data_IF_308225328194
#
_entry.id   IF_308225328194
#
_cell.length_a   1.000
_cell.length_b   1.000
_cell.length_c   1.000
_cell.angle_alpha   90.00
_cell.angle_beta   90.00
_cell.angle_gamma   90.00
#
_symmetry.space_group_name_H-M   'P 1'
#
loop_
_entity.id
_entity.type
_entity.pdbx_description
1 polymer ?
#
# COMPACT_ATOMS: atom_id res chain seq x y z
N UNK A 1 -21.68 68.12 -24.94
CA UNK A 1 -22.29 66.96 -24.64
C UNK A 1 -21.64 66.19 -24.68
N UNK A 2 -20.74 65.85 -23.12
CA UNK A 2 -20.16 64.93 -22.92
C UNK A 2 -20.66 63.52 -22.49
N UNK A 3 -20.88 62.58 -23.31
CA UNK A 3 -20.53 61.08 -22.91
C UNK A 3 -19.93 60.62 -22.55
N UNK A 4 -19.79 60.23 -21.01
CA UNK A 4 -19.17 59.15 -20.35
C UNK A 4 -19.35 58.12 -20.59
N UNK A 5 -18.28 57.23 -21.42
CA UNK A 5 -18.26 55.88 -21.57
C UNK A 5 -17.75 55.72 -20.51
N UNK A 6 -19.39 54.61 -19.46
CA UNK A 6 -19.04 54.44 -18.17
C UNK A 6 -18.41 52.87 -18.25
N UNK A 7 -17.10 52.96 -18.00
CA UNK A 7 -16.80 51.41 -18.02
C UNK A 7 -17.55 49.92 -17.59
N UNK A 8 -17.89 49.41 -18.62
CA UNK A 8 -17.98 47.86 -18.55
C UNK A 8 -16.73 46.96 -17.92
N UNK A 9 -15.89 47.52 -17.48
CA UNK A 9 -14.94 46.92 -16.52
C UNK A 9 -15.64 45.86 -15.86
N UNK A 10 -16.56 45.85 -14.67
CA UNK A 10 -17.14 45.62 -13.85
C UNK A 10 -17.55 44.23 -14.07
N UNK A 11 -18.29 44.45 -14.76
CA UNK A 11 -19.01 42.78 -15.46
C UNK A 11 -18.10 42.40 -16.30
N UNK A 12 -17.14 42.11 -16.37
CA UNK A 12 -15.86 41.40 -17.04
C UNK A 12 -15.33 40.64 -15.53
N UNK A 13 -15.12 41.31 -14.34
CA UNK A 13 -14.56 40.86 -13.56
C UNK A 13 -15.50 39.58 -12.93
N UNK A 14 -16.75 39.67 -12.62
CA UNK A 14 -17.66 38.59 -12.65
C UNK A 14 -17.91 37.73 -13.12
N UNK A 15 -17.62 37.71 -14.43
CA UNK A 15 -17.58 36.71 -15.49
C UNK A 15 -16.36 35.66 -15.51
N UNK A 16 -15.54 36.48 -15.05
CA UNK A 16 -14.06 35.93 -14.54
C UNK A 16 -14.15 35.24 -13.36
N UNK A 17 -14.72 36.06 -12.44
CA UNK A 17 -14.65 35.27 -11.06
C UNK A 17 -15.53 33.93 -11.21
N UNK A 18 -16.33 34.16 -12.09
CA UNK A 18 -17.58 32.94 -11.89
C UNK A 18 -17.02 31.50 -12.67
N UNK A 19 -16.18 31.96 -13.40
CA UNK A 19 -15.50 31.06 -14.63
C UNK A 19 -14.20 30.06 -13.76
N UNK A 20 -13.44 31.40 -12.80
CA UNK A 20 -12.13 30.68 -11.97
C UNK A 20 -12.60 29.79 -10.80
N UNK A 21 -13.63 30.33 -10.05
CA UNK A 21 -14.22 29.44 -8.64
C UNK A 21 -14.59 28.25 -9.01
N UNK A 22 -15.07 27.92 -9.89
CA UNK A 22 -15.40 26.46 -9.32
C UNK A 22 -14.14 25.66 -10.58
N UNK A 23 -13.53 26.30 -11.30
CA UNK A 23 -12.30 25.56 -11.61
C UNK A 23 -11.21 25.88 -10.80
N UNK A 24 -11.19 26.64 -9.48
CA UNK A 24 -10.42 26.26 -8.46
C UNK A 24 -10.93 25.57 -7.29
N UNK A 25 -12.07 25.18 -7.18
CA UNK A 25 -12.95 24.36 -6.15
C UNK A 25 -12.99 22.66 -6.76
N UNK A 26 -12.71 22.52 -7.97
CA UNK A 26 -12.44 21.41 -8.79
C UNK A 26 -10.69 20.85 -8.27
N UNK A 27 -9.84 21.88 -8.31
CA UNK A 27 -8.43 21.55 -8.51
C UNK A 27 -8.46 21.27 -6.99
N UNK A 28 -9.27 22.17 -5.35
CA UNK A 28 -8.70 21.26 -4.74
C UNK A 28 -9.49 20.26 -4.26
N UNK A 29 -10.51 19.74 -4.59
CA UNK A 29 -11.07 18.33 -4.55
C UNK A 29 -9.76 17.43 -5.31
N UNK A 30 -9.60 17.64 -6.08
CA UNK A 30 -8.70 16.55 -6.80
C UNK A 30 -7.48 16.52 -6.41
N UNK A 31 -6.99 17.65 -5.45
CA UNK A 31 -6.02 17.18 -4.28
C UNK A 31 -6.12 16.31 -3.57
N UNK A 32 -7.21 16.93 -3.28
CA UNK A 32 -7.69 16.13 -1.55
C UNK A 32 -7.93 14.34 -2.17
N UNK A 33 -8.91 14.47 -3.22
CA UNK A 33 -9.24 13.28 -3.27
C UNK A 33 -7.72 12.40 -3.54
N UNK A 34 -6.15 13.20 -4.05
CA UNK A 34 -5.16 12.35 -4.07
C UNK A 34 -4.65 12.01 -3.18
N UNK A 35 -4.13 12.75 -2.50
CA UNK A 35 -3.89 13.16 -0.93
C UNK A 35 -4.37 11.91 -0.16
N UNK A 36 -5.78 11.59 -0.13
CA UNK A 36 -6.72 10.68 0.17
C UNK A 36 -6.33 8.89 -0.33
N UNK A 37 -6.32 9.02 -1.54
CA UNK A 37 -6.01 8.02 -2.30
C UNK A 37 -4.27 7.45 -1.45
N UNK A 38 -3.44 8.26 -1.68
CA UNK A 38 -2.05 7.42 -0.96
C UNK A 38 -1.93 7.46 0.01
N UNK A 39 -3.04 8.14 0.94
CA UNK A 39 -2.95 7.68 2.80
C UNK A 39 -3.80 6.26 2.43
N UNK A 40 -4.82 5.98 1.84
CA UNK A 40 -5.13 4.59 1.99
C UNK A 40 -4.04 3.44 1.81
N UNK A 41 -3.35 3.78 0.54
CA UNK A 41 -2.38 3.05 -0.30
C UNK A 41 -1.36 2.57 0.56
N UNK A 42 -0.80 4.08 1.41
CA UNK A 42 -0.22 3.74 2.52
C UNK A 42 -0.35 2.76 3.24
N UNK A 43 -1.51 2.92 4.12
CA UNK A 43 -1.91 2.69 5.64
C UNK A 43 -2.17 0.77 4.85
N UNK A 44 -2.99 0.37 4.17
CA UNK A 44 -3.09 -0.91 3.03
C UNK A 44 -1.71 -2.11 3.04
N UNK A 45 -0.64 -1.00 2.56
CA UNK A 45 1.30 -1.48 2.50
C UNK A 45 1.42 -1.66 4.10
N UNK A 46 1.05 -1.03 4.88
CA UNK A 46 1.85 -0.92 6.40
C UNK A 46 1.15 -2.08 6.99
N UNK A 47 -0.29 -2.05 7.20
CA UNK A 47 -0.82 -3.57 7.63
C UNK A 47 -0.32 -4.79 6.89
N UNK A 48 -0.33 -4.74 5.36
CA UNK A 48 0.79 -5.95 4.47
C UNK A 48 1.32 -6.07 5.46
N UNK A 49 2.72 -5.64 5.91
CA UNK A 49 4.12 -5.51 6.10
C UNK A 49 4.18 -6.46 7.67
N UNK A 50 2.72 -5.75 8.23
CA UNK A 50 3.00 -6.15 9.88
C UNK A 50 2.14 -7.39 9.58
N UNK A 51 1.38 -7.96 9.04
CA UNK A 51 0.77 -9.15 8.69
C UNK A 51 2.20 -10.52 8.18
N UNK A 52 2.70 -9.62 7.13
CA UNK A 52 3.54 -11.04 7.04
C UNK A 52 4.57 -11.53 7.79
N UNK A 53 5.51 -10.10 8.48
CA UNK A 53 5.80 -10.39 9.29
C UNK A 53 5.33 -10.97 10.65
N UNK A 54 4.48 -10.82 10.94
CA UNK A 54 3.73 -11.26 11.96
C UNK A 54 3.52 -13.34 11.79
N UNK A 55 2.90 -13.65 10.46
CA UNK A 55 3.18 -15.00 9.57
C UNK A 55 4.58 -15.43 9.69
N UNK A 56 5.47 -14.28 8.84
CA UNK A 56 7.18 -15.45 8.73
C UNK A 56 7.63 -15.64 10.72
N UNK A 57 7.41 -14.55 11.70
CA UNK A 57 7.76 -15.13 12.79
C UNK A 57 7.11 -16.37 13.34
N UNK A 58 5.38 -16.89 12.95
CA UNK A 58 4.77 -17.73 13.68
C UNK A 58 6.01 -19.06 13.19
N UNK A 59 5.90 -18.87 11.65
CA UNK A 59 6.63 -19.81 10.61
C UNK A 59 8.04 -20.56 11.57
N UNK A 60 8.43 -19.59 11.95
CA UNK A 60 9.74 -19.36 12.25
C UNK A 60 9.98 -19.75 13.73
N UNK A 61 8.64 -20.18 14.62
CA UNK A 61 8.29 -20.27 15.94
C UNK A 61 9.29 -18.95 16.87
N UNK A 62 9.91 -17.70 16.29
CA UNK A 62 10.13 -16.49 17.24
C UNK A 62 9.11 -15.72 17.48
N UNK A 63 8.17 -15.89 17.26
CA UNK A 63 6.77 -14.76 18.04
C UNK A 63 5.79 -15.57 18.23
N UNK A 64 5.39 -16.16 19.38
CA UNK A 64 4.22 -16.42 20.16
C UNK A 64 3.30 -14.80 19.89
N UNK A 65 2.71 -14.44 18.91
CA UNK A 65 1.73 -13.88 18.85
C UNK A 65 0.03 -14.03 19.31
N UNK A 66 -0.63 -13.51 20.54
CA UNK A 66 -1.51 -13.94 20.29
C UNK A 66 -2.91 -13.38 19.97
N UNK A 67 -2.06 -11.94 18.87
CA UNK A 67 -3.10 -11.69 18.16
C UNK A 67 -2.28 -11.10 16.93
N UNK A 68 -3.08 -12.45 15.98
CA UNK A 68 -3.04 -12.32 14.48
C UNK A 68 -3.76 -11.46 13.48
N UNK A 69 -2.99 -9.94 13.07
CA UNK A 69 -3.70 -9.50 12.34
C UNK A 69 -4.57 -9.92 11.49
N UNK A 70 -6.01 -9.94 11.18
CA UNK A 70 -6.70 -10.51 10.09
C UNK A 70 -6.35 -10.13 8.72
N UNK A 71 -5.74 -10.54 8.28
CA UNK A 71 -5.22 -9.84 6.64
C UNK A 71 -6.53 -10.38 5.72
N UNK A 72 -6.75 -9.63 5.34
CA UNK A 72 -8.11 -10.31 4.02
C UNK A 72 -7.33 -10.44 2.47
N UNK A 73 -6.16 -10.98 2.20
CA UNK A 73 -5.60 -11.04 0.99
C UNK A 73 -4.85 -12.28 1.09
N UNK A 74 -3.93 -12.82 0.02
CA UNK A 74 -3.69 -14.13 -0.49
C UNK A 74 -1.97 -14.08 0.03
N UNK A 75 -2.20 -15.22 0.81
CA UNK A 75 -0.74 -15.24 1.70
C UNK A 75 -0.15 -16.45 0.79
N UNK A 76 1.20 -16.62 0.67
CA UNK A 76 1.77 -17.65 0.31
C UNK A 76 3.03 -17.82 0.74
N UNK A 77 3.37 -19.01 1.40
CA UNK A 77 4.22 -19.30 2.57
C UNK A 77 5.69 -20.26 1.64
N UNK A 78 6.63 -19.66 1.40
CA UNK A 78 7.77 -20.77 0.68
C UNK A 78 8.50 -20.91 2.00
N UNK A 79 8.41 -22.27 2.34
CA UNK A 79 9.78 -22.72 3.08
C UNK A 79 11.37 -22.91 2.25
N UNK A 80 12.15 -22.55 2.93
CA UNK A 80 13.59 -22.84 2.10
C UNK A 80 14.06 -23.17 3.18
N UNK A 81 15.80 -23.98 2.83
CA UNK A 81 16.59 -24.93 3.64
C UNK A 81 17.09 -23.87 5.15
N UNK A 82 16.80 -22.78 5.01
CA UNK A 82 17.51 -22.02 6.30
C UNK A 82 16.25 -20.82 6.67
N UNK A 83 15.22 -20.78 6.31
CA UNK A 83 14.28 -19.85 6.31
C UNK A 83 12.99 -19.89 5.94
N UNK A 84 11.87 -19.14 5.90
CA UNK A 84 10.86 -19.21 5.28
C UNK A 84 10.55 -17.13 4.73
N UNK A 85 10.01 -17.84 3.42
CA UNK A 85 9.30 -16.49 3.04
C UNK A 85 7.92 -16.29 2.41
N UNK A 86 7.58 -15.68 3.09
CA UNK A 86 5.62 -15.37 2.86
C UNK A 86 5.99 -14.14 2.06
N UNK A 87 5.21 -14.34 1.10
CA UNK A 87 4.56 -13.23 0.54
C UNK A 87 2.98 -12.88 0.32
N UNK A 88 2.68 -11.84 0.19
CA UNK A 88 1.12 -11.18 0.58
C UNK A 88 1.09 -10.74 -1.02
N UNK A 89 -0.41 -10.59 -1.34
CA UNK A 89 -0.85 -9.98 -2.47
C UNK A 89 -2.56 -9.56 -1.86
N UNK A 90 -2.54 -8.58 -1.98
CA UNK A 90 -3.91 -7.66 -1.88
C UNK A 90 -4.41 -7.11 -3.39
N UNK A 91 -5.77 -7.17 -3.63
CA UNK A 91 -6.26 -6.36 -4.76
C UNK A 91 -7.35 -5.24 -4.04
N UNK A 92 -7.27 -3.71 -4.22
CA UNK A 92 -7.73 -3.10 -3.83
C UNK A 92 -8.91 -2.91 -4.40
N UNK A 93 -9.68 -3.47 -4.59
CA UNK A 93 -11.35 -2.67 -5.30
C UNK A 93 -11.49 -1.55 -4.60
N UNK A 94 -11.60 -0.98 -5.57
CA UNK A 94 -12.25 0.45 -5.39
C UNK A 94 -13.75 0.18 -5.70
N UNK A 95 -15.00 -0.12 -4.63
CA UNK A 95 -16.47 -0.08 -4.74
C UNK A 95 -16.88 0.91 -5.19
N UNK A 96 -16.80 1.58 -6.08
CA UNK A 96 -17.64 2.61 -7.26
C UNK A 96 -18.12 1.59 -8.16
N UNK A 97 -19.86 1.52 -7.58
CA UNK A 97 -20.37 1.39 -8.04
C UNK A 97 -20.94 2.63 -10.12
N UNK A 98 -20.11 2.08 -10.76
CA UNK A 98 -19.68 2.58 -12.15
C UNK A 98 -18.74 2.02 -12.81
N UNK A 99 -18.79 2.48 -14.26
CA UNK A 99 -17.54 2.66 -15.64
C UNK A 99 -16.42 1.69 -14.83
N UNK A 100 -15.80 1.84 -13.70
CA UNK A 100 -14.18 0.66 -13.21
C UNK A 100 -14.67 -0.58 -12.80
N UNK A 101 -15.45 -1.24 -12.81
CA UNK A 101 -15.17 -2.75 -12.68
C UNK A 101 -14.08 -3.81 -12.91
N UNK A 102 -13.28 -3.15 -13.51
CA UNK A 102 -12.35 -4.70 -13.88
C UNK A 102 -11.67 -4.70 -12.56
N UNK A 103 -11.79 -6.00 -11.97
CA UNK A 103 -11.01 -6.73 -11.41
C UNK A 103 -9.38 -6.54 -11.21
N UNK A 104 -8.68 -5.66 -10.19
CA UNK A 104 -7.34 -5.39 -10.18
C UNK A 104 -6.81 -3.93 -10.93
N UNK A 105 -7.24 -3.16 -10.47
CA UNK A 105 -7.06 -1.83 -10.84
C UNK A 105 -5.56 -1.37 -9.60
N UNK A 106 -5.70 -2.40 -8.67
CA UNK A 106 -4.75 -1.78 -7.78
C UNK A 106 -4.24 -2.78 -7.03
N UNK A 107 -2.89 -3.69 -7.14
CA UNK A 107 -2.78 -4.51 -6.47
C UNK A 107 -1.29 -3.83 -5.69
N UNK A 108 -1.73 -4.29 -3.97
CA UNK A 108 -0.38 -4.21 -2.88
C UNK A 108 0.26 -5.55 -3.18
N UNK A 109 1.00 -5.57 -3.30
CA UNK A 109 2.51 -6.66 -3.36
C UNK A 109 3.52 -6.92 -2.30
N UNK A 110 3.78 -7.66 -1.57
CA UNK A 110 5.10 -7.73 -0.37
C UNK A 110 5.16 -9.23 -0.27
N UNK A 111 6.68 -8.94 0.72
CA UNK A 111 7.29 -10.39 0.58
C UNK A 111 8.23 -9.82 1.87
N UNK A 112 8.13 -10.92 2.98
CA UNK A 112 8.99 -10.95 4.14
C UNK A 112 9.67 -12.32 4.46
N UNK A 113 11.21 -12.11 4.42
CA UNK A 113 11.91 -13.76 4.65
C UNK A 113 11.84 -13.44 6.58
N UNK A 114 11.52 -14.77 6.68
CA UNK A 114 11.89 -14.97 8.64
C UNK A 114 13.27 -16.04 8.28
N UNK A 115 13.96 -15.73 8.87
CA UNK A 115 15.05 -16.65 9.51
C UNK A 115 14.58 -17.51 10.63
N UNK A 116 14.93 -19.23 10.18
CA UNK A 116 14.58 -20.02 11.51
C UNK A 116 16.16 -20.24 11.95
N UNK A 117 15.93 -19.77 12.61
CA UNK A 117 17.53 -19.85 13.48
C UNK A 117 17.85 -21.46 14.17
N UNK A 118 16.92 -22.02 14.45
CA UNK A 118 16.85 -23.27 15.06
C UNK A 118 17.51 -24.20 13.92
N UNK A 119 17.01 -24.13 12.58
CA UNK A 119 17.18 -25.00 10.74
C UNK A 119 19.01 -24.42 11.04
N UNK A 120 18.80 -22.41 11.04
CA UNK A 120 20.12 -22.30 10.62
C UNK A 120 20.97 -22.67 11.10
N UNK A 121 20.75 -22.91 12.87
CA UNK A 121 21.78 -23.78 13.63
C UNK A 121 22.49 -25.04 12.94
N UNK A 122 21.07 -25.99 13.00
CA UNK A 122 21.33 -27.59 12.56
C UNK A 122 22.30 -27.94 11.53
N UNK A 123 21.79 -26.64 10.25
CA UNK A 123 22.66 -26.81 8.87
C UNK A 123 23.97 -26.12 8.96
N UNK A 124 24.07 -25.46 9.63
CA UNK A 124 26.05 -24.96 10.12
C UNK A 124 26.27 -26.11 10.95
N UNK A 125 25.94 -26.56 12.29
CA UNK A 125 26.60 -27.97 12.72
C UNK A 125 26.86 -28.95 11.36
N UNK A 126 25.68 -29.64 10.63
CA UNK A 126 26.06 -30.38 9.61
C UNK A 126 27.33 -29.61 8.50
N UNK A 127 26.65 -29.02 8.21
CA UNK A 127 28.29 -28.16 7.27
C UNK A 127 29.57 -28.64 7.91
N UNK A 128 29.87 -28.15 9.05
CA UNK A 128 31.00 -28.33 10.24
C UNK A 128 31.69 -29.53 10.67
N UNK A 129 30.19 -30.25 10.98
CA UNK A 129 30.63 -31.87 10.70
C UNK A 129 31.09 -32.37 9.61
N UNK A 130 30.64 -32.63 7.95
CA UNK A 130 31.58 -32.48 6.84
C UNK A 130 32.82 -32.29 6.66
N UNK A 131 33.53 -31.08 7.08
CA UNK A 131 34.54 -30.66 7.00
C UNK A 131 35.83 -31.01 7.98
N UNK A 132 35.19 -31.55 9.19
CA UNK A 132 35.89 -32.22 9.93
C UNK A 132 36.71 -33.69 9.52
N UNK A 133 35.70 -34.13 8.56
CA UNK A 133 36.41 -35.49 8.46
C UNK A 133 36.32 -35.80 6.95
N UNK A 134 37.16 -34.31 6.54
CA UNK A 134 38.10 -34.04 4.99
C UNK A 134 39.44 -33.93 6.07
#
# INVERSE_FOLDING_TARGET
MGSTKRNNKRGSYIMEASLVLPVLIFAVITVVLIIMFFYSQMTQQSQMHIALRQEAGRQTETMTSEHVLEWDGEMYTKKGMAGVTVTGKKYLLMEHKGILTKKGAFAVKGSCSGVDAAQYVRYCSLVRGIKNEQ
#
